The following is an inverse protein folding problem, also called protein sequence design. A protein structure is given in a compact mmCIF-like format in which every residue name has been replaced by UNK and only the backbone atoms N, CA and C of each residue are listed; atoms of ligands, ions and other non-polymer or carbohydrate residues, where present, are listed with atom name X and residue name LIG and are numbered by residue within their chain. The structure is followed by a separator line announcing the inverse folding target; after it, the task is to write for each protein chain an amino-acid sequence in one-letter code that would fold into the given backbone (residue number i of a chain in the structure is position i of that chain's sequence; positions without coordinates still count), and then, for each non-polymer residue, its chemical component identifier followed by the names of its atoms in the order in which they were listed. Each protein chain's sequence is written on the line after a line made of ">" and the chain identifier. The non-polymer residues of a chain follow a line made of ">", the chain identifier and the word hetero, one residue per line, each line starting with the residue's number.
data_IF_339884802664
#
_entry.id   IF_339884802664
#
_cell.length_a   1.000
_cell.length_b   1.000
_cell.length_c   1.000
_cell.angle_alpha   90.00
_cell.angle_beta   90.00
_cell.angle_gamma   90.00
#
_symmetry.space_group_name_H-M   'P 1'
#
loop_
_entity.id
_entity.type
_entity.pdbx_description
1 polymer ?
#
# COMPACT_ATOMS: atom_id res chain seq x y z
N UNK A 1 8.92 -2.71 21.15
CA UNK A 1 7.64 -2.44 20.74
C UNK A 1 8.33 -2.28 18.66
N UNK A 2 7.53 -2.89 18.11
CA UNK A 2 7.70 -2.64 16.78
C UNK A 2 6.36 -1.48 16.36
N UNK A 3 6.91 -0.81 15.94
CA UNK A 3 6.24 0.96 15.47
C UNK A 3 5.50 0.55 14.43
N UNK A 4 3.73 0.05 14.31
CA UNK A 4 3.20 -0.34 13.16
C UNK A 4 2.64 0.86 12.39
N UNK A 5 3.09 2.22 12.88
CA UNK A 5 2.45 3.13 12.21
C UNK A 5 3.46 3.48 11.15
N UNK A 6 3.65 2.37 10.07
CA UNK A 6 4.67 2.85 8.81
C UNK A 6 3.73 3.05 7.71
N UNK A 7 2.14 3.08 7.88
CA UNK A 7 1.59 2.53 6.37
C UNK A 7 0.65 3.98 6.60
N UNK A 8 1.22 4.58 5.05
CA UNK A 8 0.13 5.71 5.39
C UNK A 8 -0.15 5.23 3.90
N UNK A 9 -1.91 5.56 3.50
CA UNK A 9 -3.18 5.37 3.06
C UNK A 9 -3.04 6.17 2.13
N UNK A 10 -3.00 6.15 1.00
CA UNK A 10 -3.41 7.01 -0.40
C UNK A 10 -4.50 6.61 -0.73
N UNK A 11 -5.61 6.99 0.21
CA UNK A 11 -7.07 7.14 -0.67
C UNK A 11 -7.80 7.93 -1.64
N UNK A 12 -7.86 7.85 -2.50
CA UNK A 12 -7.95 8.97 -3.99
C UNK A 12 -9.71 8.52 -5.18
N UNK A 13 -10.28 9.55 -5.27
CA UNK A 13 -11.06 9.38 -6.41
C UNK A 13 -10.35 8.96 -7.81
N UNK A 14 -11.04 8.06 -8.61
CA UNK A 14 -10.53 8.02 -10.16
C UNK A 14 -10.35 8.83 -10.76
N UNK A 15 -9.32 9.31 -11.35
CA UNK A 15 -9.02 10.63 -12.21
C UNK A 15 -8.86 11.95 -11.67
N UNK A 16 -8.63 11.72 -10.21
CA UNK A 16 -8.78 12.92 -8.93
C UNK A 16 -6.86 13.51 -9.11
N UNK A 17 -5.97 13.13 -9.98
CA UNK A 17 -4.76 13.56 -9.88
C UNK A 17 -4.03 13.10 -9.26
N UNK A 18 -3.98 11.42 -8.98
CA UNK A 18 -2.74 10.46 -8.54
C UNK A 18 -2.01 10.43 -9.10
N UNK A 19 -1.85 10.59 -10.46
CA UNK A 19 -0.37 10.83 -10.79
C UNK A 19 0.09 11.97 -10.63
N UNK A 20 -0.23 12.98 -10.68
CA UNK A 20 0.59 14.28 -10.51
C UNK A 20 1.17 14.28 -8.73
N UNK A 21 -0.04 13.43 -7.70
CA UNK A 21 0.49 13.13 -6.26
C UNK A 21 1.77 12.62 -5.85
N UNK A 22 1.65 11.58 -7.17
CA UNK A 22 3.05 10.72 -6.87
C UNK A 22 4.42 10.73 -7.46
N UNK A 23 4.16 12.33 -8.33
CA UNK A 23 5.16 12.81 -9.11
C UNK A 23 5.97 13.55 -7.82
N UNK A 24 4.91 14.47 -7.13
CA UNK A 24 5.16 15.21 -5.89
C UNK A 24 5.95 14.49 -4.99
N UNK A 25 5.25 13.53 -4.35
CA UNK A 25 5.63 12.34 -3.68
C UNK A 25 7.26 12.23 -3.94
N UNK A 26 7.24 11.30 -5.31
CA UNK A 26 8.67 11.15 -5.54
C UNK A 26 9.50 11.72 -5.22
N UNK A 27 8.84 13.25 -5.87
CA UNK A 27 10.23 14.25 -5.39
C UNK A 27 10.29 14.51 -4.21
N UNK A 28 9.40 14.78 -2.99
CA UNK A 28 9.89 14.87 -1.87
C UNK A 28 10.88 13.45 -1.48
N UNK A 29 10.77 12.38 -1.77
CA UNK A 29 11.19 11.05 -0.80
C UNK A 29 12.74 11.32 -1.48
N UNK A 30 13.04 11.68 -2.28
CA UNK A 30 14.19 12.12 -3.06
C UNK A 30 15.26 12.61 -2.59
N UNK A 31 16.46 12.30 -2.43
CA UNK A 31 17.63 13.39 -2.20
C UNK A 31 18.36 13.63 -3.25
N UNK A 32 17.50 14.17 -4.41
CA UNK A 32 18.20 14.32 -6.11
C UNK A 32 18.00 15.52 -5.85
N UNK A 33 18.74 16.61 -6.58
CA UNK A 33 18.40 17.85 -7.18
C UNK A 33 17.50 17.58 -8.83
N UNK A 34 17.74 16.30 -9.21
CA UNK A 34 16.93 16.04 -10.69
C UNK A 34 15.55 15.85 -10.06
N UNK A 35 14.47 16.25 -11.13
CA UNK A 35 13.00 16.33 -11.84
C UNK A 35 13.03 14.70 -11.08
N UNK A 36 11.69 14.15 -10.63
CA UNK A 36 11.46 12.68 -11.02
C UNK A 36 10.85 12.66 -12.28
N UNK A 37 11.38 11.28 -13.14
CA UNK A 37 10.73 10.76 -14.21
C UNK A 37 9.74 10.55 -14.06
N UNK A 38 8.46 10.40 -14.62
CA UNK A 38 6.82 10.26 -14.60
C UNK A 38 6.77 9.00 -14.90
N UNK A 39 7.79 8.15 -15.49
CA UNK A 39 7.84 6.51 -16.19
C UNK A 39 8.66 6.09 -15.19
N UNK A 40 9.36 6.57 -13.96
CA UNK A 40 10.24 5.90 -12.66
C UNK A 40 9.79 6.86 -11.68
N UNK A 41 8.38 6.61 -11.06
CA UNK A 41 8.23 6.93 -9.82
C UNK A 41 8.19 6.49 -8.79
N UNK A 42 8.60 6.85 -7.70
CA UNK A 42 8.13 6.01 -6.36
C UNK A 42 6.54 4.87 -6.04
N UNK A 43 7.24 3.78 -6.03
CA UNK A 43 6.61 2.71 -6.07
C UNK A 43 5.02 2.83 -4.73
N UNK A 44 3.77 3.00 -5.38
CA UNK A 44 3.01 3.28 -4.40
C UNK A 44 1.80 1.96 -5.03
N UNK A 45 2.37 0.38 -4.46
CA UNK A 45 1.27 -0.48 -4.74
C UNK A 45 0.18 -0.72 -3.84
N UNK A 46 -1.01 -1.28 -4.49
CA UNK A 46 -2.54 -1.06 -4.05
C UNK A 46 -2.30 -1.65 -2.55
N UNK A 47 -3.24 -1.78 -1.84
CA UNK A 47 -2.97 -2.45 -0.69
C UNK A 47 -3.56 -3.70 -0.14
N UNK A 48 -4.74 -4.16 -1.46
CA UNK A 48 -5.84 -5.27 -1.28
C UNK A 48 -4.64 -5.76 -2.80
N UNK A 49 -3.42 -5.85 -2.88
CA UNK A 49 -2.84 -6.51 -3.77
C UNK A 49 -2.94 -8.19 -3.25
N UNK A 50 -3.06 -8.85 -4.34
CA UNK A 50 -3.17 -10.43 -4.02
C UNK A 50 -1.81 -11.33 -3.58
N UNK A 51 -0.55 -9.77 -4.38
CA UNK A 51 0.49 -10.79 -4.14
C UNK A 51 1.14 -10.47 -2.16
N UNK A 52 0.67 -9.19 -1.94
CA UNK A 52 1.33 -9.18 -0.61
C UNK A 52 0.26 -9.68 0.39
N UNK A 53 -0.95 -10.29 0.24
CA UNK A 53 -2.06 -10.95 1.16
C UNK A 53 -1.26 -12.46 0.93
N UNK A 54 -0.90 -13.15 -0.14
CA UNK A 54 -0.52 -14.43 -0.61
C UNK A 54 1.13 -14.96 0.14
N UNK A 55 1.96 -13.51 0.15
CA UNK A 55 3.37 -13.60 0.92
C UNK A 55 2.66 -13.29 2.00
N UNK A 56 2.27 -12.82 2.81
CA UNK A 56 2.09 -12.32 4.30
C UNK A 56 1.42 -13.75 4.91
N UNK A 57 0.02 -14.24 4.22
CA UNK A 57 -0.36 -15.21 4.89
C UNK A 57 0.02 -16.92 4.42
N UNK A 58 0.76 -17.12 3.50
CA UNK A 58 0.90 -18.27 2.79
C UNK A 58 -0.16 -19.22 2.12
N UNK A 59 -1.40 -18.24 1.50
CA UNK A 59 -2.82 -18.84 1.68
C UNK A 59 -2.89 -17.96 0.46
N UNK A 60 -3.46 -19.15 -0.81
CA UNK A 60 -3.78 -18.58 -2.42
C UNK A 60 -5.08 -18.07 -2.06
N UNK A 61 -5.08 -16.25 -1.95
CA UNK A 61 -6.22 -15.58 -1.83
C UNK A 61 -6.97 -15.97 -3.24
N UNK A 62 -6.53 -16.47 -4.43
CA UNK A 62 -7.48 -17.16 -5.10
C UNK A 62 -8.66 -18.41 -4.71
N UNK A 63 -8.54 -18.70 -3.70
CA UNK A 63 -9.16 -20.16 -2.99
C UNK A 63 -9.99 -19.46 -2.13
N UNK A 64 -9.92 -18.15 -1.64
CA UNK A 64 -10.24 -17.45 -0.57
C UNK A 64 -11.55 -16.53 -0.86
N UNK A 65 -12.78 -16.63 -0.31
CA UNK A 65 -14.10 -15.80 -0.06
C UNK A 65 -13.50 -14.15 -0.11
N UNK A 66 -14.54 -12.81 -0.41
CA UNK A 66 -13.80 -11.81 0.09
C UNK A 66 -13.98 -11.87 1.38
N UNK A 67 -15.03 -11.77 2.45
CA UNK A 67 -15.00 -12.17 3.89
C UNK A 67 -14.08 -12.79 4.85
N UNK A 68 -13.73 -13.87 4.09
CA UNK A 68 -12.39 -14.14 4.76
C UNK A 68 -10.73 -13.39 4.25
N UNK A 69 -10.89 -13.24 3.30
CA UNK A 69 -10.03 -11.85 2.81
C UNK A 69 -10.22 -10.96 3.85
N UNK A 70 -11.02 -10.08 3.90
CA UNK A 70 -11.55 -8.97 4.84
C UNK A 70 -11.03 -9.44 6.04
N UNK A 71 -11.42 -10.52 6.83
CA UNK A 71 -11.32 -10.90 8.18
C UNK A 71 -9.59 -11.17 8.21
N UNK A 72 -8.84 -11.53 7.32
CA UNK A 72 -7.20 -11.28 7.73
C UNK A 72 -6.68 -10.28 7.11
N UNK A 73 -6.62 -9.48 6.39
CA UNK A 73 -6.74 -7.84 5.56
C UNK A 73 -5.28 -7.31 7.07
N UNK A 74 -6.18 -6.97 8.43
CA UNK A 74 -5.51 -6.12 9.49
C UNK A 74 -4.25 -6.68 10.06
N UNK A 75 -4.30 -8.10 9.52
CA UNK A 75 -3.28 -8.69 10.34
C UNK A 75 -1.74 -8.94 8.78
N UNK A 76 -2.41 -8.79 7.55
CA UNK A 76 -1.78 -8.60 6.35
C UNK A 76 -0.79 -7.30 6.28
N UNK A 77 -1.38 -5.78 6.57
CA UNK A 77 -1.39 -4.78 6.86
C UNK A 77 0.06 -4.68 8.52
N UNK A 78 -0.10 -5.71 8.80
CA UNK A 78 1.04 -5.83 9.72
C UNK A 78 1.68 -6.23 9.67
N UNK A 79 1.63 -7.66 9.06
CA UNK A 79 2.95 -8.16 8.31
C UNK A 79 3.88 -7.21 7.58
N UNK A 80 3.33 -6.63 6.67
CA UNK A 80 3.43 -5.39 6.10
C UNK A 80 4.70 -4.44 6.75
N UNK A 81 4.23 -4.24 7.92
CA UNK A 81 4.72 -2.81 8.69
C UNK A 81 5.41 -3.21 9.05
N UNK A 82 5.56 -4.37 9.81
CA UNK A 82 6.41 -5.15 10.85
C UNK A 82 7.91 -5.77 9.66
N UNK A 83 7.46 -5.93 8.22
CA UNK A 83 8.67 -6.15 7.77
C UNK A 83 9.48 -4.93 6.96
N UNK A 84 8.52 -4.08 6.93
CA UNK A 84 9.50 -2.85 6.29
C UNK A 84 10.08 -1.85 7.07
N UNK A 85 11.08 -0.98 6.84
CA UNK A 85 12.36 -0.67 6.97
C UNK A 85 12.01 0.89 6.89
N UNK A 86 10.72 1.19 6.06
CA UNK A 86 10.96 2.39 5.83
C UNK A 86 8.78 2.65 5.74
N UNK A 87 8.65 3.87 5.80
CA UNK A 87 7.53 4.47 5.24
C UNK A 87 7.04 3.91 4.23
N UNK A 88 5.58 2.95 4.20
CA UNK A 88 5.11 2.53 3.12
C UNK A 88 3.58 3.36 2.60
N UNK A 89 3.82 4.12 1.58
CA UNK A 89 2.81 4.65 0.73
C UNK A 89 1.99 3.38 -0.11
N UNK A 90 0.70 3.20 0.54
CA UNK A 90 -0.47 2.61 -0.12
C UNK A 90 -1.51 2.73 -0.86
N UNK A 91 -1.64 3.02 -1.96
CA UNK A 91 -3.17 2.82 -2.56
C UNK A 91 -4.54 2.10 -1.63
N UNK A 92 -5.21 2.90 -1.39
CA UNK A 92 -6.71 2.11 -0.74
C UNK A 92 -7.65 2.54 -1.30
N UNK A 93 -8.70 1.54 -1.52
CA UNK A 93 -10.21 1.66 -2.68
C UNK A 93 -10.78 1.48 -1.67
N UNK A 94 -10.72 0.34 -0.97
CA UNK A 94 -11.67 -0.39 -0.08
C UNK A 94 -11.83 0.52 1.09
N UNK A 95 -13.51 0.40 1.60
CA UNK A 95 -14.20 0.58 3.01
C UNK A 95 -13.36 -0.72 4.32
N UNK A 96 -13.19 -0.24 5.37
CA UNK A 96 -13.08 -1.18 6.20
C UNK A 96 -14.59 -1.28 6.96
N UNK A 97 -14.88 -2.14 6.62
CA UNK A 97 -16.51 -2.18 6.86
C UNK A 97 -16.77 -3.28 8.18
N UNK A 98 -15.97 -4.01 9.10
CA UNK A 98 -15.93 -4.73 10.06
C UNK A 98 -15.44 -3.96 11.33
N UNK A 99 -16.04 -4.63 12.41
CA UNK A 99 -15.93 -3.22 13.60
C UNK A 99 -16.35 -4.69 14.82
#
# INVERSE_FOLDING_TARGET
>A
MDDLRKIVWLASYPKSGNTWFRVFLSNLLSESDQPADINNLYATPIASSRELFDEATGLSSAELTLDEIDILRPGVYSYAARNSKEILFQKVHDAWLLT
#
